data_IF_003448875923
#
_entry.id   IF_003448875923
#
_cell.length_a   1.000
_cell.length_b   1.000
_cell.length_c   1.000
_cell.angle_alpha   90.00
_cell.angle_beta   90.00
_cell.angle_gamma   90.00
#
_symmetry.space_group_name_H-M   'P 1'
#
loop_
_entity.id
_entity.type
_entity.pdbx_description
1 polymer ?
#
# COMPACT_ATOMS: atom_id res chain seq x y z
N UNK A 1 -16.04 -13.29 7.23
CA UNK A 1 -16.72 -14.34 6.77
C UNK A 1 -17.58 -13.15 5.90
N UNK A 2 -17.48 -11.81 5.45
CA UNK A 2 -18.45 -11.35 4.40
C UNK A 2 -17.67 -10.17 4.29
N UNK A 3 -16.79 -10.74 3.34
CA UNK A 3 -15.40 -9.50 2.90
C UNK A 3 -16.17 -8.26 1.77
N UNK A 4 -15.87 -7.46 1.71
CA UNK A 4 -16.51 -6.50 0.76
C UNK A 4 -14.64 -6.18 -0.30
N UNK A 5 -15.07 -5.92 -1.63
CA UNK A 5 -14.55 -4.91 -2.23
C UNK A 5 -14.23 -3.58 -1.99
N UNK A 6 -12.37 -3.29 -2.55
CA UNK A 6 -12.45 -1.84 -2.37
C UNK A 6 -13.44 -0.73 -3.07
N UNK A 7 -13.78 -0.23 -2.34
CA UNK A 7 -15.16 1.21 -2.67
C UNK A 7 -16.33 0.72 -2.08
N UNK A 8 -16.38 -0.46 -1.53
CA UNK A 8 -17.26 -1.00 -1.54
C UNK A 8 -17.51 -1.62 -0.09
N UNK A 9 -17.10 -0.52 0.87
CA UNK A 9 -16.73 -1.48 2.37
C UNK A 9 -17.97 -1.32 3.38
N UNK A 10 -19.37 -0.87 3.06
CA UNK A 10 -20.15 -0.14 3.33
C UNK A 10 -20.40 -1.08 4.83
N UNK A 11 -21.19 -2.39 4.75
CA UNK A 11 -21.23 -3.30 6.35
C UNK A 11 -19.96 -2.80 6.71
N UNK A 12 -18.68 -2.97 6.40
CA UNK A 12 -17.69 -2.99 7.43
C UNK A 12 -17.61 -1.83 8.02
N UNK A 13 -17.61 -0.46 7.00
CA UNK A 13 -17.96 0.82 7.92
C UNK A 13 -18.89 1.09 8.70
N UNK A 14 -20.25 0.61 8.36
CA UNK A 14 -21.01 0.75 9.42
C UNK A 14 -20.88 -0.18 10.75
N UNK A 15 -20.39 -1.46 10.63
CA UNK A 15 -20.09 -2.13 11.97
C UNK A 15 -18.93 -1.21 12.29
N UNK A 16 -17.46 -0.65 11.87
CA UNK A 16 -16.98 0.17 12.90
C UNK A 16 -17.53 0.94 13.08
N UNK A 17 -18.68 1.97 12.19
CA UNK A 17 -18.76 3.45 13.25
C UNK A 17 -19.76 2.84 14.41
N UNK A 18 -20.53 1.46 14.03
CA UNK A 18 -21.66 0.99 15.73
C UNK A 18 -20.43 0.77 16.81
N UNK A 19 -19.29 0.37 16.45
CA UNK A 19 -18.67 -0.23 17.76
C UNK A 19 -17.61 0.60 18.03
N UNK A 20 -17.13 1.86 17.24
CA UNK A 20 -16.80 2.76 17.80
C UNK A 20 -17.31 3.72 18.57
N UNK A 21 -19.04 4.19 18.40
CA UNK A 21 -19.77 4.62 19.43
C UNK A 21 -20.13 3.68 20.42
N UNK A 22 -20.48 2.76 20.34
CA UNK A 22 -20.61 1.92 21.47
C UNK A 22 -19.48 1.88 22.74
N UNK A 23 -18.13 1.95 22.03
CA UNK A 23 -16.83 2.35 23.14
C UNK A 23 -16.80 3.44 23.46
N UNK A 24 -17.49 4.22 22.72
CA UNK A 24 -17.33 6.07 23.89
C UNK A 24 -16.48 6.65 22.69
N UNK A 25 -16.19 6.48 21.93
CA UNK A 25 -15.36 7.18 21.02
C UNK A 25 -16.13 8.90 21.08
N UNK A 26 -15.46 9.71 21.09
CA UNK A 26 -16.13 10.80 21.07
C UNK A 26 -16.48 11.55 19.80
N UNK A 27 -16.41 11.21 19.33
CA UNK A 27 -16.57 12.07 17.67
C UNK A 27 -15.96 10.74 17.09
N UNK A 28 -17.31 9.94 15.91
CA UNK A 28 -17.12 9.04 14.98
C UNK A 28 -17.53 9.90 13.83
N UNK A 29 -16.89 9.74 12.33
CA UNK A 29 -17.20 10.37 10.92
C UNK A 29 -17.50 9.51 10.20
N UNK A 30 -18.65 9.12 10.03
CA UNK A 30 -18.65 8.20 8.96
C UNK A 30 -18.44 8.99 7.68
N UNK A 31 -18.77 7.99 6.61
CA UNK A 31 -18.57 8.64 5.16
C UNK A 31 -17.76 9.46 4.90
N UNK A 32 -16.86 9.57 5.40
CA UNK A 32 -15.76 10.74 5.39
C UNK A 32 -15.04 11.15 4.46
N UNK A 33 -15.18 12.11 3.91
CA UNK A 33 -14.75 12.84 2.12
C UNK A 33 -15.87 11.79 0.97
N UNK A 34 -16.86 11.49 1.97
CA UNK A 34 -17.85 10.84 0.86
C UNK A 34 -16.92 9.48 0.29
N UNK A 35 -16.71 8.46 1.26
CA UNK A 35 -15.62 7.48 1.01
C UNK A 35 -16.56 6.70 1.72
N UNK A 36 -16.43 5.33 2.37
CA UNK A 36 -16.45 4.26 3.08
C UNK A 36 -15.84 4.63 4.16
N UNK A 37 -14.97 5.42 4.33
CA UNK A 37 -13.73 5.66 5.67
C UNK A 37 -14.79 5.83 7.01
N UNK A 38 -13.97 5.86 7.74
CA UNK A 38 -14.93 5.81 9.36
C UNK A 38 -13.78 6.64 9.81
N UNK A 39 -13.65 7.67 10.50
CA UNK A 39 -13.09 8.64 11.79
C UNK A 39 -12.88 8.61 12.79
N UNK A 40 -12.45 8.27 13.66
CA UNK A 40 -12.84 8.11 15.19
C UNK A 40 -11.49 9.20 15.76
N UNK A 41 -12.09 10.15 16.78
CA UNK A 41 -11.05 10.65 17.87
C UNK A 41 -11.65 10.82 19.14
N UNK A 42 -10.87 10.48 19.72
CA UNK A 42 -10.68 10.17 21.36
C UNK A 42 -10.10 11.30 21.65
N UNK A 43 -10.55 11.79 22.62
CA UNK A 43 -9.92 13.19 23.01
C UNK A 43 -9.67 12.92 24.52
N UNK A 44 -8.26 13.12 24.95
CA UNK A 44 -7.92 12.92 26.10
C UNK A 44 -7.63 14.39 27.07
N UNK A 45 -6.78 14.13 28.49
CA UNK A 45 -6.61 15.56 28.95
C UNK A 45 -6.15 16.73 28.12
N UNK A 46 -6.13 17.76 28.30
CA UNK A 46 -5.74 18.96 27.67
C UNK A 46 -5.27 19.43 26.31
N UNK A 47 -4.57 20.26 25.66
CA UNK A 47 -3.87 20.43 24.54
C UNK A 47 -3.04 19.73 23.74
N UNK A 48 -2.15 18.66 23.91
CA UNK A 48 -1.70 17.82 23.43
C UNK A 48 -1.42 17.71 22.27
N UNK A 49 -0.42 17.06 21.96
CA UNK A 49 -0.73 16.00 19.97
C UNK A 49 -1.62 15.59 19.96
N UNK A 50 -1.86 15.46 18.82
CA UNK A 50 -2.33 13.99 17.91
C UNK A 50 -1.63 13.50 17.46
N UNK A 51 -1.97 11.46 18.06
CA UNK A 51 -1.37 10.65 17.13
C UNK A 51 -2.36 10.09 16.35
N UNK A 52 -2.12 9.74 15.09
CA UNK A 52 -2.83 8.98 14.06
C UNK A 52 -2.59 7.42 14.34
N UNK A 53 -3.79 6.04 14.21
CA UNK A 53 -3.87 4.63 13.76
C UNK A 53 -4.37 4.66 12.65
N UNK A 54 -4.09 3.95 11.89
CA UNK A 54 -4.91 3.46 10.25
C UNK A 54 -4.55 1.73 10.38
N UNK A 55 -5.95 1.74 10.19
CA UNK A 55 -6.29 -0.08 9.73
C UNK A 55 -7.11 0.79 7.89
N UNK A 56 -6.51 -0.57 7.33
CA UNK A 56 -7.40 -0.43 6.05
C UNK A 56 -8.41 -1.50 6.01
N UNK A 57 -9.27 -1.45 5.21
CA UNK A 57 -10.51 -2.36 5.43
C UNK A 57 -11.11 -3.44 4.42
N UNK A 58 -10.56 -3.11 3.10
CA UNK A 58 -10.67 -3.58 1.29
C UNK A 58 -10.68 -5.26 1.57
N UNK A 59 -11.00 -5.47 1.13
CA UNK A 59 -10.68 -7.14 0.43
C UNK A 59 -10.71 -7.36 -1.05
N UNK A 60 -9.57 -8.44 -1.33
CA UNK A 60 -9.35 -8.80 -2.63
C UNK A 60 -9.78 -9.86 -3.39
N UNK A 61 -10.33 -9.73 -4.33
CA UNK A 61 -11.06 -10.58 -5.60
C UNK A 61 -10.60 -12.23 -5.63
N UNK A 62 -10.80 -13.00 -4.41
CA UNK A 62 -10.07 -13.87 -4.63
C UNK A 62 -10.88 -15.25 -3.54
N UNK A 63 -11.15 -16.28 -4.80
CA UNK A 63 -12.10 -17.20 -4.17
C UNK A 63 -11.11 -17.70 -3.12
N UNK A 64 -11.97 -17.82 -1.45
CA UNK A 64 -11.19 -18.32 -0.74
C UNK A 64 -11.16 -20.00 -0.53
N UNK A 65 -10.02 -20.85 0.55
CA UNK A 65 -9.91 -22.33 0.37
C UNK A 65 -9.17 -22.49 1.44
N UNK A 66 -9.79 -21.69 2.05
CA UNK A 66 -8.97 -22.21 3.88
C UNK A 66 -9.92 -23.20 4.40
N UNK A 67 -10.99 -23.25 4.06
CA UNK A 67 -11.55 -24.19 4.28
C UNK A 67 -12.35 -23.96 6.15
N UNK A 68 -11.95 -22.79 6.62
CA UNK A 68 -12.04 -22.30 8.18
C UNK A 68 -13.53 -22.14 8.42
N UNK A 69 -13.70 -22.35 9.80
CA UNK A 69 -15.45 -21.92 9.76
C UNK A 69 -15.83 -20.45 9.83
N UNK A 70 -15.10 -19.46 9.70
CA UNK A 70 -15.02 -18.36 9.54
C UNK A 70 -14.50 -18.06 8.16
N UNK A 71 -14.48 -19.19 7.16
CA UNK A 71 -14.30 -18.49 5.65
C UNK A 71 -15.29 -17.61 5.17
N UNK A 72 -15.15 -16.83 4.30
CA UNK A 72 -15.80 -16.09 3.42
C UNK A 72 -17.36 -16.62 3.00
N UNK A 73 -18.29 -16.12 2.91
CA UNK A 73 -19.42 -16.42 2.67
C UNK A 73 -20.38 -15.77 1.08
N UNK A 74 -18.64 -14.90 0.64
CA UNK A 74 -19.26 -14.03 -0.68
C UNK A 74 -18.32 -14.76 -1.40
N UNK A 75 -18.75 -15.40 -2.40
CA UNK A 75 -17.90 -15.84 -3.64
C UNK A 75 -17.24 -15.12 -4.14
N UNK A 76 -15.95 -15.55 -4.22
CA UNK A 76 -14.86 -14.89 -5.22
C UNK A 76 -14.28 -13.86 -4.66
N UNK A 77 -14.64 -13.35 -2.96
CA UNK A 77 -13.98 -12.29 -2.16
C UNK A 77 -13.23 -12.49 -1.00
N UNK A 78 -12.14 -12.33 -0.91
CA UNK A 78 -11.73 -13.12 0.39
C UNK A 78 -10.64 -12.01 0.58
N UNK A 79 -10.66 -11.38 2.64
CA UNK A 79 -9.49 -11.21 3.33
C UNK A 79 -7.65 -11.47 3.06
N UNK A 80 -7.58 -11.72 2.21
CA UNK A 80 -6.37 -12.39 1.42
C UNK A 80 -5.43 -11.67 1.75
N UNK A 81 -5.39 -10.26 2.20
CA UNK A 81 -4.15 -9.57 2.63
C UNK A 81 -4.46 -9.14 4.67
N UNK A 82 -5.22 -9.82 4.91
CA UNK A 82 -5.69 -9.37 6.15
C UNK A 82 -6.31 -7.82 6.90
N UNK A 83 -7.04 -7.60 5.81
CA UNK A 83 -6.85 -6.47 6.52
C UNK A 83 -8.99 -6.05 7.35
N UNK A 84 -9.23 -7.22 7.53
CA UNK A 84 -9.88 -7.63 8.74
C UNK A 84 -9.48 -7.85 9.93
N UNK A 85 -8.26 -8.41 9.79
CA UNK A 85 -7.32 -8.57 11.31
C UNK A 85 -7.46 -6.85 11.80
N UNK A 86 -6.78 -6.33 10.57
CA UNK A 86 -5.91 -4.90 11.07
C UNK A 86 -7.60 -4.01 11.64
N UNK A 87 -8.22 -4.14 10.95
CA UNK A 87 -9.77 -3.79 11.64
C UNK A 87 -9.95 -3.69 13.04
N UNK A 88 -9.93 -5.38 13.03
CA UNK A 88 -10.13 -5.85 15.08
C UNK A 88 -9.37 -5.20 15.41
N UNK A 89 -7.78 -5.04 15.13
CA UNK A 89 -6.79 -4.61 16.07
C UNK A 89 -7.17 -3.02 16.39
N UNK A 90 -7.40 -2.24 15.51
CA UNK A 90 -7.29 -1.16 15.32
C UNK A 90 -9.07 -0.65 16.32
N UNK A 91 -10.01 -1.37 16.09
CA UNK A 91 -11.46 -1.66 16.86
C UNK A 91 -10.68 -2.22 18.43
N UNK A 92 -9.99 -2.76 18.40
CA UNK A 92 -9.83 -3.29 19.81
C UNK A 92 -9.00 -2.34 20.66
N UNK A 93 -7.90 -1.76 19.92
CA UNK A 93 -7.34 -0.50 20.17
C UNK A 93 -7.60 0.49 20.87
N UNK A 94 -8.83 0.94 20.35
CA UNK A 94 -10.14 2.01 20.26
C UNK A 94 -10.60 1.79 22.14
N UNK A 95 -11.27 0.68 22.21
CA UNK A 95 -12.00 0.19 23.18
C UNK A 95 -10.60 0.65 24.16
N UNK A 96 -9.94 -0.39 24.06
CA UNK A 96 -8.41 0.00 25.36
C UNK A 96 -7.94 1.86 25.86
N UNK A 97 -7.93 2.37 24.66
CA UNK A 97 -7.86 3.81 24.68
C UNK A 97 -8.92 4.51 25.34
N UNK A 98 -10.00 3.91 25.24
CA UNK A 98 -11.10 4.69 25.70
C UNK A 98 -11.33 4.92 27.10
N UNK A 99 -10.93 3.30 27.42
CA UNK A 99 -11.15 3.15 28.83
C UNK A 99 -9.82 3.56 29.41
N UNK A 100 -8.72 4.30 28.60
CA UNK A 100 -7.56 4.56 29.30
C UNK A 100 -7.32 6.31 29.00
N UNK A 101 -8.47 6.79 28.91
CA UNK A 101 -8.82 8.40 28.33
C UNK A 101 -8.14 9.06 29.17
N UNK A 102 -8.06 8.82 30.37
CA UNK A 102 -7.83 10.14 31.54
C UNK A 102 -6.46 10.36 31.85
N UNK A 103 -5.69 9.14 30.55
CA UNK A 103 -4.26 8.92 30.92
C UNK A 103 -3.72 9.34 29.56
N UNK A 104 -4.72 9.78 28.88
CA UNK A 104 -3.86 10.58 27.05
C UNK A 104 -3.90 12.07 27.46
N UNK A 105 -2.44 12.37 26.72
CA UNK A 105 -2.28 13.60 27.11
C UNK A 105 -2.25 14.45 25.97
N UNK A 106 -2.97 13.76 25.02
CA UNK A 106 -3.67 14.33 24.32
C UNK A 106 -4.61 13.74 23.66
N UNK A 107 -5.01 13.29 21.69
CA UNK A 107 -5.95 13.08 20.95
C UNK A 107 -5.31 11.60 20.44
N UNK A 108 -6.31 10.62 20.31
CA UNK A 108 -5.77 9.91 18.98
C UNK A 108 -6.94 10.19 18.07
N UNK A 109 -6.34 9.78 17.34
CA UNK A 109 -7.09 9.50 15.13
C UNK A 109 -7.19 8.18 15.12
N UNK A 110 -8.23 7.43 15.15
CA UNK A 110 -8.61 6.08 14.34
C UNK A 110 -8.87 6.38 13.10
N UNK A 111 -8.02 5.78 12.03
CA UNK A 111 -8.47 6.02 10.61
C UNK A 111 -9.05 4.60 10.27
N UNK A 112 -9.86 4.38 9.79
CA UNK A 112 -10.67 3.29 9.13
C UNK A 112 -10.43 3.39 7.27
N UNK A 113 -9.58 2.98 6.71
CA UNK A 113 -9.40 3.49 5.58
C UNK A 113 -9.84 2.21 4.29
N UNK A 114 -10.71 2.89 3.88
CA UNK A 114 -10.82 2.05 2.34
C UNK A 114 -9.90 1.58 0.94
N UNK A 115 -10.17 0.78 0.09
CA UNK A 115 -9.35 0.95 -0.81
C UNK A 115 -7.81 0.76 -1.02
N UNK A 116 -7.29 0.15 -0.06
CA UNK A 116 -5.78 0.25 -0.37
C UNK A 116 -5.29 -0.34 -1.68
N UNK A 117 -6.57 -1.36 -1.84
CA UNK A 117 -5.55 -2.69 -2.79
C UNK A 117 -6.10 -1.99 -4.25
N UNK A 118 -6.55 -0.84 -4.62
CA UNK A 118 -6.90 -0.07 -5.78
C UNK A 118 -6.35 1.61 -5.70
N UNK A 119 -5.89 1.70 -6.98
CA UNK A 119 -5.48 3.15 -6.73
C UNK A 119 -6.46 3.79 -7.71
N UNK A 120 -7.35 3.51 -8.30
CA UNK A 120 -8.19 3.85 -9.00
C UNK A 120 -9.65 4.84 -8.09
N UNK A 121 -9.46 4.47 -6.43
CA UNK A 121 -10.88 4.62 -6.25
C UNK A 121 -10.59 5.44 -4.78
N UNK A 122 -10.97 6.21 -3.46
CA UNK A 122 -11.18 7.12 -2.48
C UNK A 122 -9.96 6.16 -1.34
N UNK A 123 -8.90 5.82 -1.40
CA UNK A 123 -7.98 5.19 -0.24
C UNK A 123 -7.14 6.51 0.41
N UNK A 124 -6.01 6.14 0.65
CA UNK A 124 -5.43 7.28 1.67
C UNK A 124 -5.02 8.75 0.73
N UNK A 125 -4.91 8.58 -0.53
CA UNK A 125 -4.75 10.01 -1.05
C UNK A 125 -5.72 10.45 -0.71
N UNK A 126 -6.75 9.82 -1.44
CA UNK A 126 -8.59 10.53 -1.35
C UNK A 126 -8.47 11.45 0.50
N UNK A 127 -8.07 10.61 1.31
CA UNK A 127 -8.65 10.98 2.20
C UNK A 127 -7.72 11.95 2.94
N UNK A 128 -6.30 12.02 2.51
CA UNK A 128 -5.45 13.25 2.71
C UNK A 128 -5.84 13.93 1.93
N UNK A 129 -6.13 14.61 0.81
CA UNK A 129 -6.48 15.40 0.34
C UNK A 129 -7.52 16.17 0.96
N UNK A 130 -8.53 15.71 1.82
CA UNK A 130 -9.48 15.92 1.64
C UNK A 130 -9.64 15.92 4.16
N UNK A 131 -8.79 16.42 4.19
CA UNK A 131 -8.37 16.38 5.59
C UNK A 131 -7.97 15.92 6.28
N UNK A 132 -8.18 14.69 6.02
CA UNK A 132 -7.99 13.49 6.77
C UNK A 132 -6.63 13.73 8.52
N UNK A 133 -6.22 14.25 8.16
CA UNK A 133 -4.34 14.54 9.02
C UNK A 133 -5.12 16.07 9.46
N UNK A 134 -5.82 16.41 9.53
CA UNK A 134 -6.36 18.04 10.18
C UNK A 134 -7.49 17.82 11.19
N UNK A 135 -7.55 18.68 12.13
CA UNK A 135 -8.87 18.74 12.72
C UNK A 135 -8.75 17.58 13.19
N UNK A 136 -8.10 17.16 14.45
CA UNK A 136 -7.04 17.58 15.07
C UNK A 136 -5.89 16.87 14.47
N UNK A 137 -5.16 18.48 14.00
CA UNK A 137 -3.77 17.77 13.39
C UNK A 137 -2.95 17.05 13.86
N UNK A 138 -2.72 15.74 13.01
CA UNK A 138 -1.64 14.83 13.62
C UNK A 138 -0.45 15.28 13.59
N UNK A 139 0.40 14.72 14.14
CA UNK A 139 1.91 15.25 14.51
C UNK A 139 2.65 14.07 14.18
N UNK A 140 1.85 12.51 14.54
CA UNK A 140 2.62 11.41 14.17
C UNK A 140 1.39 9.97 13.89
N UNK A 141 1.91 9.75 12.94
CA UNK A 141 0.48 8.19 12.58
C UNK A 141 1.53 6.77 12.55
N UNK A 142 0.93 5.78 13.15
CA UNK A 142 1.17 4.36 12.96
C UNK A 142 0.29 3.39 12.57
N UNK A 143 0.61 2.41 11.75
CA UNK A 143 -0.45 1.18 11.07
C UNK A 143 0.51 -0.10 11.74
N UNK A 144 -0.13 -1.08 11.59
CA UNK A 144 0.65 -2.43 11.75
C UNK A 144 -0.50 -2.92 10.17
N UNK A 145 0.69 -3.99 9.86
CA UNK A 145 -0.25 -5.04 8.77
C UNK A 145 0.30 -6.36 8.95
N UNK A 146 -0.38 -7.29 9.06
CA UNK A 146 -0.34 -8.96 9.45
C UNK A 146 1.18 -9.14 8.31
N UNK A 147 2.05 -10.54 8.87
CA UNK A 147 3.27 -10.63 7.73
C UNK A 147 3.49 -11.91 8.16
N UNK A 148 2.96 -12.48 7.09
CA UNK A 148 3.39 -14.28 7.51
C UNK A 148 4.42 -14.82 7.25
N UNK A 149 4.95 -14.00 7.35
CA UNK A 149 6.89 -14.43 7.08
C UNK A 149 7.70 -14.64 8.30
N UNK A 150 6.86 -13.23 9.61
CA UNK A 150 7.21 -13.91 11.10
C UNK A 150 6.07 -14.36 11.58
N UNK A 151 6.64 -15.22 12.79
CA UNK A 151 5.75 -16.29 13.59
C UNK A 151 4.92 -15.10 14.15
N UNK A 152 3.68 -15.58 14.56
CA UNK A 152 3.12 -14.86 15.88
C UNK A 152 3.86 -14.63 17.26
N UNK A 153 3.62 -13.35 17.33
CA UNK A 153 3.90 -12.49 18.83
C UNK A 153 4.97 -11.66 18.50
N UNK A 154 5.53 -11.24 17.02
CA UNK A 154 7.00 -10.93 16.83
C UNK A 154 6.42 -9.97 16.14
N UNK A 155 7.14 -8.71 15.71
CA UNK A 155 6.56 -7.75 15.26
C UNK A 155 8.10 -7.44 14.21
N UNK A 156 8.13 -6.73 13.04
CA UNK A 156 9.31 -6.33 12.45
C UNK A 156 8.68 -4.60 12.08
N UNK A 157 10.06 -4.14 11.70
CA UNK A 157 9.80 -3.13 11.10
C UNK A 157 11.88 -2.35 11.18
N UNK A 158 11.54 -1.57 10.04
CA UNK A 158 12.96 -0.42 9.74
C UNK A 158 12.69 0.64 9.71
N UNK A 159 13.44 1.66 9.90
CA UNK A 159 13.80 3.07 9.05
C UNK A 159 14.38 3.27 7.80
N UNK A 160 13.39 4.12 7.40
CA UNK A 160 14.24 4.59 5.74
C UNK A 160 13.35 3.35 5.14
N UNK A 161 13.19 3.43 3.52
CA UNK A 161 12.86 2.56 2.55
C UNK A 161 12.62 1.23 3.37
N UNK A 162 11.11 0.89 2.98
CA UNK A 162 10.36 0.01 3.69
C UNK A 162 9.49 -0.61 2.38
N UNK A 163 8.76 -0.05 2.10
CA UNK A 163 8.15 -0.52 0.78
C UNK A 163 8.40 0.02 -0.68
N UNK A 164 8.40 -0.42 -1.79
CA UNK A 164 8.22 0.23 -2.96
C UNK A 164 7.05 1.18 -3.19
N UNK A 165 7.30 1.81 -4.26
CA UNK A 165 5.95 2.44 -5.37
C UNK A 165 5.68 1.71 -6.07
N UNK A 166 4.37 2.14 -6.43
CA UNK A 166 3.69 1.26 -7.50
C UNK A 166 3.18 1.79 -8.56
N UNK A 167 3.73 2.07 -9.70
CA UNK A 167 3.30 3.48 -10.57
C UNK A 167 3.32 2.30 -11.76
N UNK A 168 2.24 2.32 -12.78
CA UNK A 168 1.79 1.86 -13.89
C UNK A 168 1.92 3.21 -15.42
N UNK A 169 2.87 1.87 -16.37
CA UNK A 169 3.23 3.32 -17.25
C UNK A 169 2.65 2.51 -18.62
N UNK A 170 2.02 2.88 -20.03
CA UNK A 170 1.45 2.50 -21.20
C UNK A 170 2.11 3.28 -22.67
N UNK A 171 2.50 2.87 -23.37
CA UNK A 171 3.22 3.38 -24.02
C UNK A 171 2.28 2.76 -26.03
N UNK A 172 1.58 3.65 -26.62
CA UNK A 172 1.55 3.45 -27.76
C UNK A 172 3.06 3.69 -28.95
N UNK A 173 3.34 2.81 -29.52
CA UNK A 173 4.53 3.17 -30.69
C UNK A 173 3.53 3.39 -31.81
N UNK A 174 3.36 4.67 -32.83
CA UNK A 174 3.23 4.81 -33.89
C UNK A 174 3.18 4.69 -34.96
N UNK A 175 3.14 3.99 -35.95
CA UNK A 175 4.26 3.43 -36.84
C UNK A 175 2.77 4.24 -38.58
N UNK A 176 2.96 3.48 -39.48
CA UNK A 176 2.69 3.40 -40.72
C UNK A 176 2.51 1.79 -41.61
N UNK A 177 1.06 1.82 -41.22
CA UNK A 177 0.88 0.10 -42.57
C UNK A 177 1.60 0.01 -43.55
N UNK A 178 1.89 -1.01 -44.25
CA UNK A 178 2.32 -1.55 -45.28
C UNK A 178 2.04 -3.13 -45.51
N UNK A 179 1.82 -3.33 -46.82
CA UNK A 179 2.05 -5.08 -46.92
C UNK A 179 3.35 -5.32 -46.54
N UNK A 180 3.61 -6.58 -46.05
CA UNK A 180 5.14 -6.94 -45.36
C UNK A 180 5.86 -7.18 -46.36
N UNK A 181 5.73 -7.09 -47.71
CA UNK A 181 6.52 -7.33 -48.65
C UNK A 181 7.45 -5.87 -49.39
N UNK A 182 6.59 -5.04 -48.73
CA UNK A 182 6.88 -3.67 -49.16
C UNK A 182 7.24 -2.74 -48.26
N UNK A 183 8.23 -3.40 -47.16
CA UNK A 183 8.58 -2.36 -45.63
C UNK A 183 8.94 -0.88 -45.91
N UNK A 184 9.15 -0.44 -47.12
CA UNK A 184 10.01 0.69 -47.59
C UNK A 184 9.24 1.67 -47.98
N UNK A 185 7.51 1.25 -47.98
CA UNK A 185 5.98 1.88 -48.31
C UNK A 185 5.39 2.77 -46.62
N UNK A 186 5.91 1.99 -45.62
CA UNK A 186 5.70 2.04 -44.44
C UNK A 186 6.43 2.55 -43.15
N UNK A 187 6.43 2.72 -42.22
CA UNK A 187 7.06 2.66 -41.02
C UNK A 187 6.58 1.28 -39.73
N UNK A 188 7.53 0.64 -40.00
CA UNK A 188 7.06 -0.67 -38.58
C UNK A 188 7.49 -0.23 -37.38
N UNK A 189 5.88 0.14 -36.54
CA UNK A 189 5.76 0.03 -35.38
C UNK A 189 6.40 -1.20 -33.99
N UNK A 190 6.37 -2.69 -34.69
CA UNK A 190 6.65 -3.59 -34.06
C UNK A 190 7.97 -3.76 -34.02
N UNK A 191 9.56 -3.20 -35.14
CA UNK A 191 10.67 -3.08 -34.57
C UNK A 191 10.84 -2.00 -33.62
N UNK A 192 10.34 -0.61 -33.95
CA UNK A 192 10.16 0.09 -33.12
C UNK A 192 9.81 0.35 -31.52
N UNK A 193 8.91 -1.02 -31.21
CA UNK A 193 8.29 -1.47 -30.27
C UNK A 193 9.49 -2.29 -29.44
N UNK A 194 10.10 -3.46 -30.48
CA UNK A 194 11.07 -4.10 -29.37
C UNK A 194 12.18 -3.46 -29.32
N UNK A 195 12.68 -2.66 -29.83
CA UNK A 195 13.94 -1.63 -29.66
C UNK A 195 13.59 -0.98 -28.45
N UNK A 196 12.22 -0.40 -28.45
CA UNK A 196 11.82 0.67 -27.16
C UNK A 196 11.95 -0.48 -25.97
N UNK A 197 11.35 -1.46 -26.29
CA UNK A 197 11.44 -2.62 -24.84
C UNK A 197 12.92 -2.73 -23.96
N UNK A 198 13.78 -3.12 -25.31
CA UNK A 198 15.23 -3.43 -24.71
C UNK A 198 15.26 -1.79 -24.61
N UNK A 199 15.89 -0.85 -24.51
CA UNK A 199 16.13 0.60 -24.48
C UNK A 199 15.54 0.99 -23.13
N UNK A 200 14.36 0.78 -22.77
CA UNK A 200 13.66 0.56 -21.52
C UNK A 200 14.23 -0.15 -20.16
N UNK A 201 14.79 -1.50 -20.70
CA UNK A 201 15.26 -2.24 -19.67
C UNK A 201 16.52 -1.60 -19.04
N UNK A 202 17.28 -1.15 -20.25
CA UNK A 202 18.42 -0.23 -19.81
C UNK A 202 18.56 0.72 -19.22
N UNK A 203 16.94 1.07 -19.04
CA UNK A 203 17.39 2.07 -17.83
C UNK A 203 17.84 1.58 -16.44
N UNK A 204 17.05 0.83 -15.98
CA UNK A 204 17.68 0.13 -14.53
C UNK A 204 18.75 0.58 -14.31
N UNK A 205 19.95 -0.73 -15.35
CA UNK A 205 20.91 -1.27 -15.52
C UNK A 205 22.27 -0.23 -15.99
N UNK A 206 21.90 0.86 -16.48
CA UNK A 206 22.98 1.51 -16.67
C UNK A 206 22.37 3.25 -17.05
N UNK A 207 21.12 3.81 -16.13
CA UNK A 207 21.33 5.38 -15.89
C UNK A 207 20.76 5.66 -14.74
N UNK A 208 20.21 4.44 -13.68
CA UNK A 208 19.97 4.60 -12.29
C UNK A 208 21.62 4.14 -11.47
N UNK A 209 21.64 4.78 -10.64
CA UNK A 209 22.63 4.10 -9.49
C UNK A 209 22.76 3.09 -8.95
N UNK A 210 23.39 2.05 -9.37
CA UNK A 210 23.81 0.52 -9.05
C UNK A 210 22.95 0.37 -7.38
N UNK A 211 22.96 0.89 -6.60
CA UNK A 211 22.45 1.23 -5.43
C UNK A 211 21.14 1.71 -4.95
N UNK A 212 20.32 2.46 -6.11
CA UNK A 212 19.35 2.54 -6.01
C UNK A 212 17.98 1.25 -6.62
N UNK A 213 17.78 1.03 -5.65
CA UNK A 213 16.91 -0.40 -6.61
C UNK A 213 15.76 0.10 -7.16
N UNK A 214 15.12 -0.14 -8.27
CA UNK A 214 14.03 -0.44 -9.64
C UNK A 214 13.56 -1.71 -9.58
N UNK A 215 12.50 -1.75 -10.33
CA UNK A 215 12.11 -2.32 -11.32
C UNK A 215 11.37 -1.90 -12.23
N UNK A 216 11.63 -1.95 -13.44
CA UNK A 216 10.91 -1.80 -14.55
C UNK A 216 10.73 -2.94 -15.50
N UNK A 217 8.79 -3.52 -15.42
CA UNK A 217 8.51 -4.59 -15.88
C UNK A 217 7.56 -4.49 -17.15
N UNK A 218 7.35 -4.43 -18.47
CA UNK A 218 6.71 -4.90 -19.56
C UNK A 218 5.93 -6.18 -19.07
N UNK A 219 4.85 -5.83 -18.94
CA UNK A 219 3.55 -6.90 -18.61
C UNK A 219 3.30 -7.62 -19.44
N UNK A 220 2.28 -6.29 -20.41
CA UNK A 220 1.49 -6.31 -21.79
C UNK A 220 2.17 -5.81 -22.66
N UNK A 221 1.76 -6.25 -24.01
CA UNK A 221 2.42 -5.79 -25.18
C UNK A 221 1.50 -6.40 -26.80
N UNK A 222 0.94 -5.78 -27.25
CA UNK A 222 -0.24 -6.04 -28.45
C UNK A 222 0.20 -5.29 -29.48
N UNK A 223 -0.22 -5.52 -30.79
CA UNK A 223 -0.30 -5.27 -31.81
C UNK A 223 0.01 -6.25 -33.34
N UNK A 224 -0.33 -5.78 -34.37
CA UNK A 224 -0.28 -6.29 -35.63
C UNK A 224 -1.46 -7.30 -35.71
N UNK A 225 -1.95 -7.90 -36.90
CA UNK A 225 -3.92 -8.60 -37.03
C UNK A 225 -3.32 -9.74 -37.94
N UNK A 226 -2.28 -10.02 -38.71
CA UNK A 226 -1.99 -10.91 -39.94
C UNK A 226 -0.15 -11.09 -40.23
N UNK A 227 -0.10 -11.52 -40.66
CA UNK A 227 1.95 -12.18 -40.96
C UNK A 227 2.10 -11.65 -42.05
N UNK A 228 1.06 -10.92 -42.89
CA UNK A 228 1.79 -10.10 -44.04
C UNK A 228 1.14 -8.75 -43.94
N UNK A 229 1.15 -7.85 -42.71
CA UNK A 229 0.77 -6.60 -42.64
C UNK A 229 1.37 -6.13 -41.47
N UNK A 230 2.02 -5.30 -41.90
CA UNK A 230 2.67 -4.57 -41.07
C UNK A 230 1.79 -3.37 -40.21
N UNK A 231 1.22 -3.19 -38.86
CA UNK A 231 0.23 -2.69 -38.49
C UNK A 231 0.47 -0.85 -38.58
N UNK A 232 -0.28 -0.44 -38.13
CA UNK A 232 0.08 1.18 -37.49
C UNK A 232 0.19 1.41 -36.15
N UNK A 233 0.47 0.40 -35.73
CA UNK A 233 0.36 0.69 -34.04
C UNK A 233 0.80 -0.43 -33.41
N UNK A 234 1.57 -0.53 -32.32
CA UNK A 234 1.86 -1.32 -31.26
C UNK A 234 1.52 -0.95 -29.77
N UNK A 235 1.09 -1.54 -28.76
CA UNK A 235 0.75 -1.03 -27.63
C UNK A 235 1.92 -1.68 -26.16
N UNK A 236 2.14 -1.31 -25.54
CA UNK A 236 2.98 -2.12 -24.25
C UNK A 236 2.45 -1.34 -22.98
N UNK A 237 2.37 -2.03 -21.91
CA UNK A 237 1.87 -1.75 -20.32
C UNK A 237 3.11 -2.17 -20.12
N UNK A 238 3.62 -1.48 -18.56
CA UNK A 238 4.29 -1.76 -17.49
C UNK A 238 4.69 -1.29 -16.50
N UNK A 239 4.91 -1.73 -15.33
CA UNK A 239 4.67 -1.27 -14.13
C UNK A 239 6.10 -1.09 -13.67
N UNK A 240 6.36 0.16 -12.84
CA UNK A 240 7.15 0.87 -12.36
C UNK A 240 7.35 0.13 -10.36
N UNK A 241 8.64 0.18 -9.73
CA UNK A 241 8.69 0.02 -8.31
C UNK A 241 10.10 0.43 -8.16
N UNK A 242 10.28 1.37 -7.12
CA UNK A 242 11.09 2.24 -6.88
C UNK A 242 10.71 2.31 -5.00
N UNK A 243 12.34 2.62 -4.43
CA UNK A 243 12.44 2.92 -3.46
C UNK A 243 12.91 4.36 -3.00
N UNK A 244 13.03 4.98 -3.92
CA UNK A 244 13.13 6.45 -3.13
C UNK A 244 12.45 7.49 -4.19
N UNK A 245 11.83 8.59 -3.74
CA UNK A 245 11.27 9.61 -4.66
C UNK A 245 11.72 9.79 -5.74
N UNK A 246 13.48 10.41 -5.90
CA UNK A 246 13.98 10.83 -6.53
C UNK A 246 13.91 9.59 -7.97
N UNK A 247 14.08 8.55 -7.65
CA UNK A 247 14.62 7.50 -8.65
C UNK A 247 13.17 7.23 -9.43
N UNK A 248 11.79 7.50 -8.51
CA UNK A 248 10.99 7.29 -9.13
C UNK A 248 10.03 8.67 -9.97
N UNK A 249 10.83 9.93 -9.62
CA UNK A 249 10.51 11.29 -10.53
C UNK A 249 10.75 10.83 -11.63
N UNK A 250 12.47 10.70 -11.78
CA UNK A 250 13.55 10.61 -12.83
C UNK A 250 12.98 9.40 -13.83
N UNK A 251 12.58 8.11 -13.59
CA UNK A 251 12.65 7.21 -14.29
C UNK A 251 11.30 7.50 -15.49
N UNK A 252 10.51 8.67 -15.87
CA UNK A 252 9.39 8.87 -17.12
C UNK A 252 10.25 9.42 -17.99
N UNK A 253 11.14 10.05 -17.34
CA UNK A 253 11.75 11.25 -17.98
C UNK A 253 12.50 10.68 -19.41
N UNK A 254 13.32 9.40 -18.52
CA UNK A 254 13.95 8.59 -18.85
C UNK A 254 13.76 7.62 -20.09
N UNK A 255 12.23 7.34 -19.92
CA UNK A 255 11.32 6.47 -20.79
C UNK A 255 10.86 7.32 -21.92
N UNK A 256 10.80 8.99 -21.66
CA UNK A 256 10.31 9.71 -22.82
C UNK A 256 11.62 9.69 -23.76
N UNK A 257 12.59 9.89 -22.89
CA UNK A 257 13.91 10.42 -23.62
C UNK A 257 14.07 8.92 -24.93
N UNK A 258 14.08 7.66 -24.08
CA UNK A 258 14.59 6.26 -24.91
C UNK A 258 13.24 6.50 -26.16
N UNK A 259 12.17 6.58 -25.72
CA UNK A 259 11.11 6.24 -26.75
C UNK A 259 10.94 7.66 -28.01
N UNK A 260 11.37 8.57 -27.49
CA UNK A 260 12.03 9.64 -28.79
C UNK A 260 12.91 9.47 -29.82
N UNK A 261 13.69 8.74 -29.04
CA UNK A 261 14.82 9.04 -30.06
C UNK A 261 14.91 7.53 -30.54
N UNK A 262 14.26 6.46 -30.40
CA UNK A 262 13.68 5.58 -31.20
C UNK A 262 12.77 6.04 -32.37
N UNK A 263 11.66 6.38 -31.73
CA UNK A 263 11.03 6.36 -32.66
C UNK A 263 10.99 7.64 -33.91
N UNK A 264 11.74 8.44 -33.47
CA UNK A 264 12.21 9.55 -34.34
C UNK A 264 13.17 8.78 -35.11
N UNK A 265 14.06 8.21 -35.16
CA UNK A 265 15.32 7.14 -35.82
C UNK A 265 14.62 6.24 -36.44
N UNK A 266 14.00 5.74 -36.69
CA UNK A 266 12.63 5.52 -37.52
C UNK A 266 11.76 5.98 -38.16
N UNK A 267 11.79 7.28 -38.06
CA UNK A 267 10.38 7.85 -38.98
C UNK A 267 8.73 7.96 -38.11
N UNK A 268 8.70 7.71 -36.85
CA UNK A 268 7.22 7.34 -36.51
C UNK A 268 7.18 7.97 -35.47
N UNK A 269 5.97 8.08 -34.35
CA UNK A 269 5.65 8.53 -33.02
C UNK A 269 5.22 7.49 -32.00
N UNK A 270 4.86 8.24 -30.93
CA UNK A 270 4.64 7.83 -29.83
C UNK A 270 3.78 8.23 -28.99
N UNK A 271 2.56 7.54 -28.47
CA UNK A 271 2.26 8.02 -27.50
C UNK A 271 2.56 7.50 -25.54
N UNK A 272 3.01 8.39 -24.64
CA UNK A 272 3.19 7.89 -23.31
C UNK A 272 2.48 8.36 -22.47
N UNK A 273 2.03 7.42 -21.97
CA UNK A 273 1.16 7.81 -20.43
C UNK A 273 1.80 6.99 -18.71
N UNK A 274 2.00 8.24 -17.87
CA UNK A 274 2.73 7.81 -16.59
C UNK A 274 1.25 7.89 -15.74
N UNK A 275 0.75 6.87 -15.04
CA UNK A 275 -0.21 6.89 -14.32
C UNK A 275 0.59 6.43 -12.80
N UNK A 276 0.54 7.74 -12.32
CA UNK A 276 1.19 7.17 -10.47
C UNK A 276 0.46 6.85 -9.47
N UNK A 277 0.81 5.60 -8.94
CA UNK A 277 0.34 4.99 -8.47
C UNK A 277 0.54 5.75 -6.33
N UNK A 278 0.81 4.61 -5.70
CA UNK A 278 1.12 4.35 -4.23
C UNK A 278 3.16 4.82 -4.71
N UNK A 279 3.53 6.01 -3.60
CA UNK A 279 4.96 6.72 -3.71
C UNK A 279 5.31 5.34 -2.51
N UNK A 280 6.69 5.78 -2.78
CA UNK A 280 7.47 4.70 -1.73
C UNK A 280 7.34 4.80 -0.17
N UNK A 281 7.04 3.69 0.18
CA UNK A 281 6.97 3.98 1.66
C UNK A 281 7.86 3.77 2.53
N UNK A 282 8.61 5.06 3.11
CA UNK A 282 9.57 5.51 3.87
C UNK A 282 9.34 5.81 5.31
N UNK A 283 9.92 4.82 6.32
CA UNK A 283 9.55 4.84 7.83
C UNK A 283 10.35 6.53 7.91
N UNK A 284 10.07 7.12 8.90
CA UNK A 284 10.37 8.33 9.57
C UNK A 284 11.66 7.96 10.41
N UNK A 285 12.51 8.11 10.54
CA UNK A 285 14.03 7.70 11.45
C UNK A 285 13.72 7.72 12.94
N UNK A 286 13.02 9.13 13.21
CA UNK A 286 12.88 9.13 14.65
C UNK A 286 11.43 8.41 15.35
N UNK A 287 10.12 8.05 14.84
CA UNK A 287 9.04 7.40 15.15
C UNK A 287 9.34 6.04 15.19
N UNK A 288 10.09 5.61 14.17
CA UNK A 288 10.58 4.28 13.76
C UNK A 288 11.45 3.90 15.13
N UNK A 289 12.45 4.65 15.52
CA UNK A 289 13.28 4.76 16.84
C UNK A 289 12.48 4.49 17.97
N UNK A 290 11.44 5.43 18.09
CA UNK A 290 10.43 5.42 19.52
C UNK A 290 9.37 4.36 19.31
N UNK A 291 8.93 3.55 18.15
CA UNK A 291 8.66 2.66 17.70
C UNK A 291 8.87 1.01 18.23
N UNK A 292 10.22 1.26 17.89
CA UNK A 292 11.05 0.19 18.42
C UNK A 292 11.81 -0.03 19.90
N UNK A 293 11.49 0.95 20.75
CA UNK A 293 11.96 1.46 21.55
C UNK A 293 10.87 0.84 22.74
N UNK A 294 9.40 0.92 22.13
CA UNK A 294 8.16 0.71 23.07
C UNK A 294 7.87 -0.36 22.91
N UNK A 295 7.59 -1.00 21.49
CA UNK A 295 7.72 -2.57 21.15
C UNK A 295 8.45 -3.20 22.08
N UNK A 296 9.96 -2.99 22.57
CA UNK A 296 10.61 -3.87 22.97
C UNK A 296 10.38 -3.35 25.19
N UNK A 297 9.84 -2.66 25.04
CA UNK A 297 9.43 -2.51 26.44
C UNK A 297 8.18 -3.09 26.54
N UNK A 298 7.15 -3.10 25.28
CA UNK A 298 6.18 -3.65 25.96
C UNK A 298 6.09 -5.74 25.70
N UNK A 299 6.53 -6.29 24.71
CA UNK A 299 6.45 -7.28 24.02
C UNK A 299 8.04 -8.39 24.83
N UNK A 300 9.02 -7.29 24.89
CA UNK A 300 10.89 -8.40 25.16
C UNK A 300 11.51 -7.51 23.62
N UNK A 301 12.57 -7.27 23.74
CA UNK A 301 13.60 -6.98 22.88
C UNK A 301 13.78 -7.81 21.66
N UNK A 302 13.49 -9.19 22.03
CA UNK A 302 13.99 -10.32 21.36
C UNK A 302 12.77 -10.66 20.59
N UNK A 303 11.36 -9.64 20.59
CA UNK A 303 10.23 -10.33 19.39
C UNK A 303 10.03 -9.07 18.84
N UNK A 304 10.87 -8.48 18.64
CA UNK A 304 11.20 -6.61 17.70
C UNK A 304 11.98 -7.27 16.23
N UNK A 305 11.97 -7.23 15.70
CA UNK A 305 12.62 -7.60 14.39
C UNK A 305 13.08 -6.58 13.80
N UNK A 306 14.25 -6.10 13.77
CA UNK A 306 14.91 -5.11 12.93
C UNK A 306 15.13 -5.76 11.50
N UNK A 307 14.38 -5.36 10.44
CA UNK A 307 14.24 -5.57 9.26
C UNK A 307 15.41 -5.42 8.18
N UNK A 308 16.07 -6.27 7.89
CA UNK A 308 17.24 -5.62 7.28
C UNK A 308 17.36 -4.93 6.09
N UNK A 309 16.06 -5.88 4.81
CA UNK A 309 16.15 -5.22 3.70
C UNK A 309 14.10 -4.95 3.22
N UNK A 310 14.22 -3.71 2.65
CA UNK A 310 12.82 -3.46 2.16
C UNK A 310 12.21 -4.56 0.90
N UNK A 311 11.04 -4.63 0.68
CA UNK A 311 10.24 -5.61 -0.05
C UNK A 311 9.68 -4.31 -1.25
N UNK A 312 10.08 -5.16 -2.19
CA UNK A 312 9.38 -4.83 -3.31
C UNK A 312 7.78 -4.47 -3.76
N UNK A 313 7.00 -4.29 -2.22
CA UNK A 313 5.28 -4.25 -2.57
C UNK A 313 5.10 -2.86 -2.49
N UNK A 314 3.74 -2.56 -2.93
CA UNK A 314 3.34 -1.30 -2.50
C UNK A 314 2.20 -1.65 -1.30
N UNK A 315 2.43 -0.07 -1.02
CA UNK A 315 0.95 0.29 0.48
C UNK A 315 0.55 1.50 0.16
N UNK A 316 -0.61 2.24 0.92
CA UNK A 316 -0.91 3.40 0.10
C UNK A 316 -0.54 4.05 1.57
N UNK A 317 -0.14 3.69 2.77
CA UNK A 317 0.11 4.09 4.14
C UNK A 317 1.09 5.10 3.97
N UNK A 318 1.98 5.16 2.71
CA UNK A 318 3.33 5.87 1.93
C UNK A 318 2.41 7.14 2.28
N UNK A 319 1.16 7.36 1.64
CA UNK A 319 0.60 8.60 1.26
C UNK A 319 0.68 9.68 2.54
N UNK A 320 0.23 8.74 3.36
CA UNK A 320 0.63 9.45 4.92
C UNK A 320 1.89 10.17 5.09
N UNK A 321 2.30 9.47 5.34
CA UNK A 321 4.37 9.62 5.44
C UNK A 321 4.73 10.68 4.40
N UNK A 322 4.31 10.86 3.54
CA UNK A 322 4.55 12.37 2.77
C UNK A 322 4.34 13.42 3.69
N UNK A 323 3.19 13.82 4.45
CA UNK A 323 2.72 14.44 5.26
C UNK A 323 2.76 14.67 6.92
N UNK A 324 3.22 13.48 7.54
CA UNK A 324 3.78 13.38 9.03
C UNK A 324 4.44 12.35 9.19
N UNK A 325 5.19 12.82 10.00
CA UNK A 325 6.71 11.01 10.43
C UNK A 325 5.43 10.50 11.01
N UNK A 326 5.96 9.02 10.26
CA UNK A 326 4.57 7.95 10.76
C UNK A 326 6.04 6.31 10.51
N UNK A 327 5.17 5.41 11.20
CA UNK A 327 6.13 4.07 11.11
C UNK A 327 5.04 3.07 10.83
N UNK A 328 5.66 2.19 9.37
CA UNK A 328 4.67 1.07 9.11
C UNK A 328 5.16 -0.04 10.15
N UNK A 329 4.26 -1.21 10.43
CA UNK A 329 4.97 -2.17 11.63
C UNK A 329 4.72 -3.33 10.71
N UNK A 330 5.34 -4.57 10.47
CA UNK A 330 4.87 -6.26 10.08
C UNK A 330 4.46 -6.76 11.94
N UNK A 331 3.42 -7.39 11.61
CA UNK A 331 2.95 -8.08 12.53
C UNK A 331 2.98 -9.61 12.21
N UNK A 332 3.70 -10.52 13.09
CA UNK A 332 3.71 -11.53 12.45
C UNK A 332 2.38 -12.73 12.87
N UNK A 333 2.25 -13.24 11.81
CA UNK A 333 0.77 -14.33 12.33
C UNK A 333 0.92 -15.74 11.81
N UNK A 334 2.23 -16.11 11.04
CA UNK A 334 2.99 -17.36 10.92
C UNK A 334 2.72 -17.69 12.11
N UNK A 335 2.00 -19.70 11.84
CA UNK A 335 2.26 -20.63 12.55
C UNK A 335 2.41 -22.24 12.43
N UNK A 336 3.38 -22.67 12.23
CA UNK A 336 3.76 -23.84 11.41
C UNK A 336 3.02 -24.71 12.10
N UNK A 337 2.61 -24.83 13.25
CA UNK A 337 2.02 -26.21 14.18
C UNK A 337 0.70 -26.00 13.63
N UNK A 338 -0.38 -24.84 13.16
CA UNK A 338 -1.54 -24.35 13.15
C UNK A 338 -1.49 -24.66 11.11
N UNK A 339 -0.21 -25.11 10.75
CA UNK A 339 -0.51 -25.31 9.20
C UNK A 339 -1.05 -23.99 8.37
N UNK A 340 -0.42 -22.58 9.30
CA UNK A 340 -0.79 -21.07 8.69
C UNK A 340 0.79 -20.73 8.22
N UNK A 341 0.71 -21.13 6.88
CA UNK A 341 2.09 -20.64 6.55
C UNK A 341 1.80 -20.39 4.81
N UNK A 342 1.35 -19.83 4.70
CA UNK A 342 0.57 -19.18 2.90
C UNK A 342 0.70 -17.96 2.84
N UNK A 343 1.39 -17.08 1.80
CA UNK A 343 1.54 -15.80 1.79
C UNK A 343 0.74 -15.29 1.30
N UNK A 344 0.70 -13.48 1.85
CA UNK A 344 -0.82 -12.78 1.35
C UNK A 344 -0.96 -12.74 -0.19
N UNK A 345 -2.24 -12.53 -0.36
CA UNK A 345 -3.42 -12.70 -1.74
C UNK A 345 -3.19 -14.41 -1.89
N UNK A 346 -2.71 -15.28 -1.07
CA UNK A 346 -3.21 -16.64 -1.51
C UNK A 346 -4.42 -17.17 -1.11
N UNK A 347 -5.28 -17.74 -2.05
CA UNK A 347 -6.15 -18.34 -1.41
C UNK A 347 -6.66 -19.36 -0.57
N UNK A 348 -5.64 -19.28 0.71
CA UNK A 348 -5.13 -20.05 2.00
C UNK A 348 -4.82 -19.73 2.97
N UNK A 349 -4.50 -18.30 2.31
CA UNK A 349 -3.87 -17.59 3.76
C UNK A 349 -5.04 -17.19 4.64
N UNK A 350 -4.55 -17.11 5.88
CA UNK A 350 -5.05 -17.14 7.40
C UNK A 350 -4.00 -17.12 8.19
N UNK A 351 -4.03 -16.26 9.47
CA UNK A 351 -3.59 -15.89 10.06
C UNK A 351 -4.05 -16.58 12.24
N UNK A 352 -2.74 -16.81 12.52
CA UNK A 352 -2.73 -17.06 14.20
C UNK A 352 -3.58 -16.20 14.58
N UNK A 353 -4.75 -16.32 15.08
CA UNK A 353 -5.49 -15.06 16.13
C UNK A 353 -5.04 -14.72 17.19
N UNK A 354 -4.04 -15.54 17.73
CA UNK A 354 -2.74 -15.20 18.85
C UNK A 354 -2.08 -13.66 18.61
N UNK A 355 -2.08 -13.25 17.47
CA UNK A 355 -1.65 -12.02 16.72
C UNK A 355 -2.41 -10.85 17.42
N UNK A 356 -3.92 -10.95 17.52
CA UNK A 356 -4.45 -10.12 17.50
C UNK A 356 -4.48 -9.23 18.95
N UNK A 357 -4.36 -9.67 20.21
CA UNK A 357 -3.97 -8.57 21.48
C UNK A 357 -2.75 -8.57 21.35
N UNK A 358 -1.82 -9.23 20.30
CA UNK A 358 -0.54 -8.29 20.34
C UNK A 358 -0.77 -6.93 19.45
N UNK A 359 -1.22 -7.00 18.67
CA UNK A 359 -1.65 -5.70 17.54
C UNK A 359 -2.43 -4.84 18.46
N UNK A 360 -3.49 -5.34 18.96
CA UNK A 360 -4.03 -4.46 19.84
C UNK A 360 -3.08 -3.62 21.40
N UNK A 361 -2.47 -4.17 21.93
CA UNK A 361 -1.49 -3.80 22.45
C UNK A 361 -0.85 -2.68 21.95
N UNK A 362 0.05 -3.13 20.77
CA UNK A 362 1.10 -2.61 19.97
C UNK A 362 0.24 -0.86 19.52
N UNK A 363 -0.39 -0.88 19.00
CA UNK A 363 -1.21 0.04 18.88
C UNK A 363 -1.37 1.01 19.80
N UNK A 364 -1.99 0.76 21.12
CA UNK A 364 -2.15 1.30 22.03
C UNK A 364 -1.12 1.66 22.90
N UNK A 365 0.01 1.22 23.00
CA UNK A 365 0.72 1.18 23.68
C UNK A 365 1.32 2.30 22.62
N UNK A 366 2.22 2.33 22.00
CA UNK A 366 2.27 3.30 21.09
C UNK A 366 1.71 4.45 20.65
N UNK A 367 0.40 4.70 20.45
CA UNK A 367 -0.57 5.59 21.10
C UNK A 367 -0.52 6.61 22.63
N UNK A 368 -0.56 6.03 23.58
CA UNK A 368 -0.57 6.04 25.03
C UNK A 368 0.90 6.91 25.13
N UNK A 369 1.61 6.14 24.50
CA UNK A 369 3.64 6.43 25.01
C UNK A 369 3.96 7.90 24.11
N UNK A 370 3.26 7.85 22.61
CA UNK A 370 3.38 9.02 21.93
C UNK A 370 3.26 10.33 22.72
N UNK A 371 1.93 10.14 23.12
CA UNK A 371 1.49 11.23 23.65
C UNK A 371 2.12 12.18 25.00
N UNK A 372 2.92 11.11 25.66
CA UNK A 372 3.69 11.66 26.62
C UNK A 372 4.87 11.69 26.06
N UNK A 373 5.51 12.25 25.10
CA UNK A 373 6.61 12.71 24.70
C UNK A 373 6.49 14.74 24.23
N UNK A 374 7.74 15.18 24.73
CA UNK A 374 7.45 16.50 25.34
C UNK A 374 7.70 17.29 23.87
#
# INVERSE_FOLDING_TARGET
MYPELSGREFNTAEFVAEKLKEFGVDEVIEDYAESTAVVGIIRGKGNGKTVALRADMDALPTEEKTGKPYASKIKGVMHSCGHDAHTAMLLGAAKVLCELREHLKGNVKLIFQPCEERHDCKGAKWLVEHGVLENPKVSAIFALHVFPELPVGYVGTKEGPFLASSDVFRVKVIGKSTHASRPHQGVDPVIMAAQSINALHHIVSRYLDPLEPAVLTIGKIQGGFAENIIPDEVEFDGTIRTLSHEVRERIPELIERALSGITSAYGGEYSFKFEEGTPPLINHPETTKFAVEKMGELLGKERVIILERPTMGGEDFSVYLQHVPGTFIRLGVRNEEKGIVYPLHNSKFDIDEDALPVGVAVESYLALTYLERK
#
